data_IF_874871740163
#
_entry.id   IF_874871740163
#
_cell.length_a   1.000
_cell.length_b   1.000
_cell.length_c   1.000
_cell.angle_alpha   90.00
_cell.angle_beta   90.00
_cell.angle_gamma   90.00
#
_symmetry.space_group_name_H-M   'P 1'
#
loop_
_entity.id
_entity.type
_entity.pdbx_description
1 polymer ?
#
# COMPACT_ATOMS: atom_id res chain seq x y z
N UNK A 1 -28.71 -5.83 14.78
CA UNK A 1 -27.99 -7.00 14.23
C UNK A 1 -28.80 -7.32 12.34
N UNK A 2 -27.41 -6.77 11.74
CA UNK A 2 -27.49 -6.67 10.02
C UNK A 2 -27.56 -8.05 9.29
N UNK A 3 -28.91 -8.75 9.29
CA UNK A 3 -29.15 -9.62 8.28
C UNK A 3 -28.29 -9.86 7.24
N UNK A 4 -27.48 -10.50 7.00
CA UNK A 4 -26.71 -10.49 6.10
C UNK A 4 -27.53 -11.99 5.10
N UNK A 5 -27.87 -11.75 3.57
CA UNK A 5 -28.46 -12.41 3.46
C UNK A 5 -27.43 -13.97 2.89
N UNK A 6 -28.09 -14.99 3.24
CA UNK A 6 -26.97 -16.10 3.25
C UNK A 6 -26.17 -16.51 1.21
N UNK A 7 -26.98 -15.86 0.67
CA UNK A 7 -26.21 -15.54 -0.79
C UNK A 7 -25.06 -14.88 -0.50
N UNK A 8 -24.89 -13.71 -0.06
CA UNK A 8 -23.63 -12.74 0.23
C UNK A 8 -22.63 -13.67 0.94
N UNK A 9 -22.42 -14.70 1.91
CA UNK A 9 -21.90 -15.30 2.55
C UNK A 9 -21.11 -16.16 2.07
N UNK A 10 -21.34 -16.78 0.72
CA UNK A 10 -20.73 -17.69 -0.38
C UNK A 10 -18.99 -17.52 -0.47
N UNK A 11 -19.38 -16.05 -1.03
CA UNK A 11 -18.32 -15.21 -1.73
C UNK A 11 -17.54 -14.45 -0.78
N UNK A 12 -18.11 -14.15 0.25
CA UNK A 12 -16.86 -13.22 1.46
C UNK A 12 -15.49 -13.91 1.33
N UNK A 13 -14.75 -13.01 1.08
CA UNK A 13 -13.17 -12.72 1.28
C UNK A 13 -12.69 -12.08 2.21
N UNK A 14 -11.85 -12.17 3.05
CA UNK A 14 -11.64 -11.09 4.45
C UNK A 14 -10.14 -11.02 3.72
N UNK A 15 -9.63 -9.49 3.34
CA UNK A 15 -8.19 -9.13 3.06
C UNK A 15 -7.94 -8.72 4.59
N UNK A 16 -6.88 -9.28 5.26
CA UNK A 16 -6.26 -9.02 6.63
C UNK A 16 -5.20 -8.18 5.73
N UNK A 17 -4.67 -6.90 6.30
CA UNK A 17 -3.45 -5.97 5.96
C UNK A 17 -3.01 -6.13 7.79
N UNK A 18 -1.61 -6.61 7.51
CA UNK A 18 -0.94 -7.08 9.02
C UNK A 18 0.66 -5.88 9.21
N UNK A 19 0.41 -6.00 9.87
CA UNK A 19 1.22 -4.79 11.33
C UNK A 19 2.37 -5.63 11.60
N UNK A 20 4.01 -5.90 11.03
CA UNK A 20 4.67 -7.26 12.07
C UNK A 20 5.75 -5.84 12.38
N UNK A 21 5.43 -4.99 12.84
CA UNK A 21 6.81 -3.83 12.82
C UNK A 21 6.80 -4.17 14.57
N UNK A 22 5.99 -3.74 15.63
CA UNK A 22 5.86 -4.51 17.33
C UNK A 22 5.27 -5.98 17.42
N UNK A 23 6.09 -6.16 18.34
CA UNK A 23 5.39 -7.48 19.18
C UNK A 23 4.01 -7.27 19.18
N UNK A 24 2.97 -6.74 19.99
CA UNK A 24 1.86 -6.15 19.82
C UNK A 24 1.11 -5.85 18.74
N UNK A 25 1.65 -5.51 17.77
CA UNK A 25 0.91 -5.47 16.65
C UNK A 25 1.16 -6.29 15.74
N UNK A 26 2.02 -7.64 15.57
CA UNK A 26 1.89 -8.61 15.78
C UNK A 26 0.99 -9.46 15.93
N UNK A 27 1.02 -9.52 17.56
CA UNK A 27 -0.08 -10.43 18.27
C UNK A 27 -2.02 -9.75 17.85
N UNK A 28 -1.76 -8.70 17.76
CA UNK A 28 -2.82 -7.63 17.30
C UNK A 28 -3.53 -8.66 15.62
N UNK A 29 -2.24 -8.46 14.66
CA UNK A 29 -2.67 -9.10 13.38
C UNK A 29 -2.60 -10.65 13.31
N UNK A 30 -2.23 -11.09 14.20
CA UNK A 30 -2.74 -12.97 14.70
C UNK A 30 -3.95 -12.67 15.29
N UNK A 31 -4.73 -12.09 15.88
CA UNK A 31 -6.09 -12.28 16.65
C UNK A 31 -7.29 -11.67 15.72
N UNK A 32 -6.83 -10.50 14.70
CA UNK A 32 -7.90 -10.35 13.43
C UNK A 32 -7.46 -11.59 12.17
N UNK A 33 -6.58 -12.16 12.42
CA UNK A 33 -6.74 -13.03 11.22
C UNK A 33 -7.59 -14.03 11.91
N UNK A 34 -7.27 -14.63 13.18
CA UNK A 34 -8.20 -15.73 14.22
C UNK A 34 -9.58 -15.28 13.93
N UNK A 35 -10.11 -14.31 14.12
CA UNK A 35 -11.27 -13.48 14.25
C UNK A 35 -12.21 -13.89 12.31
N UNK A 36 -11.34 -13.16 11.46
CA UNK A 36 -11.83 -13.35 10.20
C UNK A 36 -11.70 -14.87 9.46
N UNK A 37 -11.00 -15.57 10.58
CA UNK A 37 -11.30 -16.79 9.70
C UNK A 37 -12.07 -17.62 10.36
N UNK A 38 -12.79 -17.43 11.27
CA UNK A 38 -13.85 -17.83 12.35
C UNK A 38 -15.28 -17.39 11.71
N UNK A 39 -14.99 -16.13 11.08
CA UNK A 39 -16.25 -15.37 10.45
C UNK A 39 -16.78 -16.02 9.41
N UNK A 40 -15.58 -16.36 8.43
CA UNK A 40 -15.25 -16.71 7.44
C UNK A 40 -15.30 -17.58 6.50
N UNK A 41 -14.20 -18.47 6.92
CA UNK A 41 -13.11 -19.34 6.79
C UNK A 41 -12.20 -19.31 5.82
N UNK A 42 -12.21 -18.03 4.98
CA UNK A 42 -11.62 -17.68 3.32
C UNK A 42 -11.10 -16.30 3.85
N UNK A 43 -9.36 -16.42 4.06
CA UNK A 43 -8.84 -15.64 4.42
C UNK A 43 -7.28 -15.05 3.88
N UNK A 44 -7.19 -13.86 3.04
CA UNK A 44 -5.98 -13.40 2.90
C UNK A 44 -5.42 -12.49 3.62
N UNK A 45 -4.24 -12.86 3.86
CA UNK A 45 -3.12 -11.67 4.65
C UNK A 45 -2.12 -11.41 3.64
N UNK A 46 -1.79 -9.93 3.53
CA UNK A 46 -0.83 -9.18 3.50
C UNK A 46 -0.21 -8.37 4.44
N UNK A 47 0.68 -7.62 3.94
CA UNK A 47 1.19 -6.20 5.07
C UNK A 47 2.64 -6.88 5.24
N UNK A 48 2.86 -5.97 6.28
CA UNK A 48 4.25 -6.32 6.96
C UNK A 48 4.84 -8.08 7.76
N UNK A 49 3.75 -8.10 8.43
CA UNK A 49 3.58 -9.64 8.99
C UNK A 49 3.83 -10.68 7.40
N UNK A 50 3.38 -10.43 6.72
CA UNK A 50 3.37 -10.97 5.27
C UNK A 50 5.17 -11.66 4.59
N UNK A 51 5.89 -10.91 5.29
CA UNK A 51 7.62 -10.99 4.60
C UNK A 51 7.94 -12.03 5.81
N UNK A 52 6.82 -13.03 6.95
CA UNK A 52 7.52 -14.09 7.34
C UNK A 52 6.42 -15.11 7.01
N UNK A 53 5.91 -16.03 6.55
CA UNK A 53 4.30 -16.24 6.15
C UNK A 53 4.85 -17.36 7.31
N UNK A 54 5.38 -17.78 7.53
CA UNK A 54 5.85 -19.40 8.50
C UNK A 54 5.40 -18.77 9.99
N UNK A 55 5.67 -18.02 10.46
CA UNK A 55 5.11 -16.86 11.39
C UNK A 55 3.07 -17.19 11.58
N UNK A 56 3.08 -16.57 10.69
CA UNK A 56 1.66 -16.65 10.31
C UNK A 56 0.82 -18.05 10.07
N UNK A 57 1.75 -18.75 9.50
CA UNK A 57 1.15 -20.46 8.89
C UNK A 57 1.32 -21.53 10.57
N UNK A 58 1.93 -21.14 11.19
CA UNK A 58 2.31 -21.74 12.13
C UNK A 58 1.04 -21.67 13.69
N UNK A 59 0.44 -20.67 13.41
CA UNK A 59 -0.67 -19.37 14.18
C UNK A 59 -1.89 -20.26 13.26
N UNK A 60 -2.12 -20.06 12.04
CA UNK A 60 -3.15 -20.03 11.28
C UNK A 60 -2.68 -20.51 9.89
N UNK A 61 -2.76 -22.16 9.52
CA UNK A 61 -2.33 -22.78 8.90
C UNK A 61 -3.47 -23.03 8.03
N UNK A 62 -5.13 -22.44 8.18
CA UNK A 62 -5.62 -22.73 7.15
C UNK A 62 -6.03 -20.97 6.34
N UNK A 63 -4.99 -20.42 6.53
CA UNK A 63 -5.16 -19.05 5.81
C UNK A 63 -4.91 -19.18 4.37
N UNK A 64 -5.64 -18.73 3.49
CA UNK A 64 -5.90 -19.22 1.93
C UNK A 64 -4.47 -18.67 1.13
N UNK A 65 -4.20 -17.49 1.46
CA UNK A 65 -2.87 -16.42 0.36
C UNK A 65 -2.45 -15.99 1.99
N UNK A 66 -0.85 -15.68 1.88
CA UNK A 66 -0.52 -14.83 2.15
C UNK A 66 1.10 -14.40 1.21
N UNK A 67 0.68 -12.95 0.98
CA UNK A 67 1.24 -12.09 0.05
C UNK A 67 2.14 -10.83 0.87
N UNK A 68 3.40 -10.83 1.25
CA UNK A 68 3.94 -9.36 1.49
C UNK A 68 3.94 -8.08 1.36
N UNK A 69 4.49 -7.12 1.70
CA UNK A 69 4.14 -5.81 1.60
C UNK A 69 4.43 -5.24 0.47
N UNK A 70 3.56 -3.99 -0.79
CA UNK A 70 3.53 -3.77 -1.99
C UNK A 70 3.42 -4.95 -2.85
N UNK A 71 2.64 -6.05 -2.36
CA UNK A 71 2.07 -7.35 -3.29
C UNK A 71 1.08 -7.09 -3.83
N UNK A 72 0.30 -6.15 -4.41
CA UNK A 72 -0.81 -5.44 -4.59
C UNK A 72 -1.45 -6.48 -5.79
N UNK A 73 -0.73 -6.59 -6.67
CA UNK A 73 -1.16 -7.58 -7.71
C UNK A 73 -2.07 -8.88 -7.31
N UNK A 74 -0.46 -9.69 -6.41
CA UNK A 74 -0.44 -11.15 -6.00
C UNK A 74 -2.04 -11.01 -5.07
N UNK A 75 -2.32 -10.07 -4.23
CA UNK A 75 -3.45 -10.22 -3.38
C UNK A 75 -4.79 -10.26 -4.56
N UNK A 76 -4.96 -9.66 -5.82
CA UNK A 76 -5.62 -9.27 -6.45
C UNK A 76 -5.54 -10.62 -7.19
N UNK A 77 -4.58 -10.93 -7.88
CA UNK A 77 -4.60 -12.44 -8.04
C UNK A 77 -4.94 -13.71 -7.52
N UNK A 78 -5.12 -13.40 -5.95
CA UNK A 78 -5.46 -14.49 -4.98
C UNK A 78 -6.68 -14.23 -4.65
N UNK A 79 -7.00 -13.06 -5.16
CA UNK A 79 -8.73 -12.94 -5.06
C UNK A 79 -9.25 -13.34 -6.22
N UNK A 80 -8.96 -13.66 -7.15
CA UNK A 80 -9.67 -13.67 -8.63
C UNK A 80 -9.11 -15.23 -9.03
N UNK A 81 -7.93 -15.89 -8.81
CA UNK A 81 -7.85 -17.35 -8.96
C UNK A 81 -9.24 -17.96 -8.51
N UNK A 82 -9.85 -17.76 -7.66
CA UNK A 82 -10.89 -19.00 -7.03
C UNK A 82 -12.30 -17.82 -7.47
N UNK A 83 -12.72 -16.88 -7.72
CA UNK A 83 -13.55 -16.43 -8.28
C UNK A 83 -14.27 -16.47 -9.95
N UNK A 84 -15.21 -16.99 -9.92
CA UNK A 84 -15.43 -17.52 -11.60
C UNK A 84 -16.44 -16.02 -11.91
N UNK A 85 -15.35 -14.53 -11.90
CA UNK A 85 -15.86 -13.38 -12.09
C UNK A 85 -16.42 -13.60 -13.76
N UNK A 86 -17.72 -13.38 -13.82
CA UNK A 86 -17.72 -13.09 -15.30
C UNK A 86 -17.97 -11.84 -15.91
N UNK A 87 -17.27 -10.65 -15.25
CA UNK A 87 -16.56 -9.22 -15.82
C UNK A 87 -16.01 -9.08 -14.91
N UNK A 88 -14.46 -8.95 -15.22
CA UNK A 88 -13.16 -8.37 -14.26
C UNK A 88 -13.39 -7.01 -13.98
N UNK A 89 -14.13 -6.73 -13.19
CA UNK A 89 -14.59 -5.79 -11.97
C UNK A 89 -13.35 -4.89 -11.92
N UNK A 90 -12.41 -5.03 -12.20
CA UNK A 90 -10.80 -4.45 -11.97
C UNK A 90 -10.15 -4.38 -13.93
N UNK A 91 -11.31 -4.71 -14.44
CA UNK A 91 -10.57 -4.31 -15.81
C UNK A 91 -10.94 -3.02 -16.32
N UNK A 92 -11.89 -2.01 -15.43
CA UNK A 92 -11.68 -1.24 -15.31
C UNK A 92 -10.28 -0.65 -14.63
N UNK A 93 -10.14 0.03 -15.59
CA UNK A 93 -8.24 0.74 -15.86
C UNK A 93 -8.43 0.98 -14.52
N UNK A 94 -7.28 1.11 -13.54
CA UNK A 94 -7.33 2.20 -12.06
C UNK A 94 -7.18 3.73 -12.73
N UNK A 95 -8.59 4.30 -13.19
CA UNK A 95 -8.78 5.50 -13.63
C UNK A 95 -8.01 6.06 -11.77
N UNK A 96 -7.41 7.19 -11.84
CA UNK A 96 -6.92 7.78 -10.82
C UNK A 96 -7.66 8.00 -9.94
N UNK A 97 -8.67 7.49 -9.75
CA UNK A 97 -10.40 7.56 -8.87
C UNK A 97 -10.00 6.26 -7.62
N UNK A 98 -9.02 6.81 -7.29
CA UNK A 98 -8.66 6.13 -6.16
C UNK A 98 -10.39 6.47 -4.47
N UNK A 99 -10.82 5.28 -4.15
CA UNK A 99 -11.79 6.10 -3.26
C UNK A 99 -10.75 6.45 -1.77
N UNK A 100 -10.75 7.84 -1.89
CA UNK A 100 -10.01 8.31 -0.56
C UNK A 100 -10.87 8.57 0.87
N UNK A 101 -10.45 7.64 1.67
CA UNK A 101 -10.57 7.45 2.98
C UNK A 101 -10.21 8.22 3.89
N UNK A 102 -9.67 9.26 3.75
CA UNK A 102 -9.32 10.50 4.59
C UNK A 102 -10.27 11.59 4.57
N UNK A 103 -10.69 12.85 5.07
CA UNK A 103 -11.45 13.35 5.08
C UNK A 103 -10.78 14.32 4.34
N UNK A 104 -11.44 15.50 3.28
CA UNK A 104 -11.60 15.87 2.01
C UNK A 104 -10.20 16.53 2.46
N UNK A 105 -10.10 17.53 3.63
CA UNK A 105 -9.38 18.36 3.43
C UNK A 105 -7.71 18.19 3.68
N UNK A 106 -7.30 17.16 3.43
CA UNK A 106 -5.87 16.41 3.74
C UNK A 106 -6.12 15.20 2.97
N UNK A 107 -5.07 14.40 2.37
CA UNK A 107 -4.20 13.35 1.90
C UNK A 107 -3.09 12.99 2.07
N UNK A 108 -2.63 11.51 2.48
CA UNK A 108 -1.42 11.15 2.52
C UNK A 108 -0.95 10.91 0.95
N UNK A 109 0.38 11.34 0.48
CA UNK A 109 1.32 11.15 -0.66
C UNK A 109 2.69 10.14 -0.52
N UNK A 110 2.16 9.42 -1.37
CA UNK A 110 3.61 8.15 -0.60
C UNK A 110 4.68 8.44 -1.99
N UNK A 111 5.86 8.57 -1.67
CA UNK A 111 6.62 9.31 -2.61
C UNK A 111 7.57 8.34 -2.98
N UNK A 112 7.92 7.69 -2.26
CA UNK A 112 9.04 5.88 -2.50
C UNK A 112 8.59 4.98 -1.42
N UNK A 113 9.33 3.87 -1.48
CA UNK A 113 8.97 2.96 -0.50
C UNK A 113 10.39 2.45 -0.14
N UNK A 114 10.68 1.71 1.06
CA UNK A 114 11.87 1.07 1.52
C UNK A 114 13.02 1.73 2.09
N UNK A 115 13.90 1.36 2.50
CA UNK A 115 14.82 2.35 3.07
C UNK A 115 16.42 1.32 3.06
N UNK A 116 17.50 2.48 2.77
CA UNK A 116 18.80 1.63 1.92
C UNK A 116 19.81 2.03 3.48
N UNK A 117 19.05 2.40 4.44
CA UNK A 117 20.13 2.71 5.81
C UNK A 117 19.75 1.47 6.93
N UNK A 118 21.20 1.07 7.42
CA UNK A 118 21.57 -0.36 8.29
C UNK A 118 21.30 0.30 10.16
N UNK A 119 20.48 0.78 10.09
CA UNK A 119 20.34 1.42 11.70
C UNK A 119 20.20 0.03 12.84
N UNK A 120 21.26 -0.63 13.52
CA UNK A 120 21.07 -1.31 14.03
C UNK A 120 19.73 -1.98 14.77
N UNK A 121 18.89 -0.76 15.30
CA UNK A 121 17.62 -1.58 15.84
C UNK A 121 16.54 -1.12 15.03
N UNK A 122 16.72 -0.72 13.59
CA UNK A 122 15.24 -0.84 12.63
C UNK A 122 15.06 -1.68 11.84
N UNK A 123 13.86 -3.05 11.96
CA UNK A 123 13.55 -3.90 10.75
C UNK A 123 13.01 -3.33 9.60
N UNK A 124 13.24 -1.86 9.35
CA UNK A 124 12.43 -1.43 7.63
C UNK A 124 12.83 -2.38 6.83
N UNK A 125 14.34 -2.42 6.73
CA UNK A 125 15.18 -2.88 5.67
C UNK A 125 14.55 -4.31 5.35
N UNK A 126 14.11 -4.69 6.42
CA UNK A 126 14.01 -6.54 6.05
C UNK A 126 12.54 -6.53 5.97
N UNK A 127 11.49 -5.49 5.92
CA UNK A 127 10.44 -5.55 6.02
C UNK A 127 9.73 -4.79 4.62
N UNK A 128 10.45 -3.89 4.37
CA UNK A 128 10.10 -3.37 3.27
C UNK A 128 11.04 -3.28 1.93
N UNK A 129 11.89 -4.27 2.25
CA UNK A 129 13.08 -3.80 1.25
C UNK A 129 13.93 -2.73 1.03
N UNK A 130 15.19 -2.80 0.13
CA UNK A 130 15.57 -1.30 -0.02
C UNK A 130 14.86 -0.64 -0.89
N UNK A 131 15.36 1.03 -0.91
CA UNK A 131 14.39 2.39 -1.11
C UNK A 131 14.35 1.85 -2.92
N UNK A 132 13.20 2.53 -2.90
CA UNK A 132 12.47 2.67 -4.65
C UNK A 132 11.79 4.14 -4.56
N UNK A 133 12.43 4.61 -4.99
CA UNK A 133 11.23 6.00 -5.15
C UNK A 133 10.12 5.67 -6.74
N UNK A 134 9.24 6.47 -6.12
CA UNK A 134 8.21 6.99 -7.74
C UNK A 134 8.67 7.72 -8.18
N UNK A 135 8.60 7.68 -9.65
CA UNK A 135 8.57 8.75 -10.82
C UNK A 135 8.12 9.89 -10.36
N UNK A 136 8.50 11.29 -10.55
CA UNK A 136 7.99 12.21 -10.06
C UNK A 136 6.88 12.77 -10.70
N UNK A 137 6.85 12.40 -12.30
CA UNK A 137 5.40 12.42 -13.12
C UNK A 137 4.63 11.70 -12.17
N UNK A 138 4.81 10.23 -12.04
CA UNK A 138 3.55 9.76 -11.38
C UNK A 138 2.71 10.23 -10.09
N UNK A 139 3.79 10.98 -9.16
CA UNK A 139 3.39 11.30 -7.95
C UNK A 139 2.74 12.92 -8.18
N UNK A 140 3.34 13.69 -8.79
CA UNK A 140 2.82 15.08 -9.69
C UNK A 140 1.50 14.84 -10.24
N UNK A 141 1.48 14.14 -10.88
CA UNK A 141 -0.22 13.27 -11.28
C UNK A 141 -1.47 13.11 -10.45
N UNK A 142 -0.72 12.37 -9.30
CA UNK A 142 -1.69 11.85 -8.24
C UNK A 142 -1.97 13.35 -7.40
N UNK A 143 -0.66 13.85 -6.98
CA UNK A 143 -1.06 15.24 -6.54
C UNK A 143 -2.02 16.06 -7.29
N UNK A 144 -1.63 16.45 -8.59
CA UNK A 144 -2.63 16.90 -9.14
C UNK A 144 -4.24 16.82 -9.21
N UNK A 145 -4.20 15.22 -9.06
CA UNK A 145 -5.55 14.98 -9.03
C UNK A 145 -6.08 15.12 -7.67
N UNK A 146 -5.84 14.91 -6.19
CA UNK A 146 -6.05 15.17 -5.13
C UNK A 146 -6.34 16.37 -4.51
N UNK A 147 -5.75 17.55 -5.41
CA UNK A 147 -5.68 19.53 -5.42
C UNK A 147 -7.31 19.54 -6.17
N UNK A 148 -7.99 19.11 -7.40
CA UNK A 148 -8.57 19.21 -7.96
C UNK A 148 -9.93 18.58 -7.30
N UNK A 149 -9.88 17.50 -6.71
CA UNK A 149 -10.75 17.11 -5.64
C UNK A 149 -11.10 18.03 -4.30
N UNK A 150 -10.28 18.83 -4.62
CA UNK A 150 -10.64 19.86 -3.25
C UNK A 150 -9.49 19.40 -1.71
N UNK A 151 -8.53 18.46 -1.94
CA UNK A 151 -7.54 18.47 -1.07
C UNK A 151 -7.02 20.04 -0.93
N UNK A 152 -6.72 20.24 0.34
CA UNK A 152 -5.74 21.77 0.92
C UNK A 152 -4.40 21.35 1.59
N UNK A 153 -4.08 20.14 2.16
CA UNK A 153 -3.07 19.74 2.15
C UNK A 153 -2.45 18.36 1.93
N UNK A 154 -1.18 18.20 2.08
CA UNK A 154 -0.70 16.49 1.38
C UNK A 154 0.69 16.63 2.30
N UNK A 155 0.35 15.35 2.70
CA UNK A 155 1.15 14.83 4.10
C UNK A 155 1.75 13.65 3.11
N UNK A 156 3.36 14.50 2.41
CA UNK A 156 4.19 13.57 2.03
C UNK A 156 5.01 12.44 2.78
N UNK A 157 4.81 11.51 2.31
CA UNK A 157 5.30 9.96 3.13
C UNK A 157 6.07 9.28 2.53
N UNK A 158 7.07 8.49 3.60
CA UNK A 158 7.93 7.41 3.22
C UNK A 158 8.70 7.05 4.68
N UNK A 159 9.72 6.17 4.27
CA UNK A 159 10.53 5.63 5.53
C UNK A 159 11.69 6.44 5.46
N UNK A 160 11.93 7.55 4.09
CA UNK A 160 12.74 8.08 4.40
C UNK A 160 12.73 9.30 3.31
N UNK A 161 12.58 10.49 3.66
CA UNK A 161 11.58 11.64 2.68
C UNK A 161 13.53 12.12 2.35
N UNK A 162 13.97 12.29 2.93
CA UNK A 162 15.12 13.02 2.43
C UNK A 162 15.98 11.80 1.41
N UNK A 163 16.17 10.47 1.40
CA UNK A 163 16.62 9.72 -0.06
C UNK A 163 15.68 9.57 -1.16
N UNK A 164 14.60 10.30 -1.11
CA UNK A 164 13.70 10.38 -2.30
C UNK A 164 14.54 10.69 -3.67
N UNK A 165 14.72 9.83 -4.44
CA UNK A 165 15.83 10.03 -5.96
C UNK A 165 17.18 8.82 -5.81
N UNK A 166 17.51 9.04 -4.85
CA UNK A 166 18.84 8.54 -4.38
C UNK A 166 19.19 7.12 -5.35
N UNK A 167 18.01 6.23 -5.18
CA UNK A 167 18.16 5.07 -5.93
C UNK A 167 17.88 5.41 -7.69
N UNK A 168 17.21 6.59 -7.51
CA UNK A 168 17.55 6.61 -9.09
C UNK A 168 19.09 7.56 -9.18
N UNK A 169 19.86 7.58 -8.93
CA UNK A 169 20.81 8.12 -8.92
C UNK A 169 20.82 9.71 -9.17
N UNK A 170 19.51 10.30 -8.85
CA UNK A 170 19.26 11.41 -8.78
C UNK A 170 19.01 11.81 -10.45
N UNK A 171 18.49 11.01 -11.34
CA UNK A 171 18.52 11.62 -12.91
C UNK A 171 16.88 12.55 -13.37
N UNK A 172 17.70 12.94 -13.80
CA UNK A 172 17.07 14.11 -14.88
C UNK A 172 15.43 13.52 -15.60
N UNK A 173 14.59 13.94 -14.85
CA UNK A 173 13.36 14.16 -15.81
C UNK A 173 12.69 15.26 -16.05
N UNK A 174 12.02 15.00 -16.93
CA UNK A 174 11.07 15.98 -17.51
C UNK A 174 9.62 16.29 -17.21
N UNK A 175 9.58 17.48 -16.19
CA UNK A 175 8.57 17.92 -15.92
C UNK A 175 8.18 19.46 -15.78
N UNK A 176 7.01 19.43 -16.42
CA UNK A 176 6.64 21.20 -17.20
C UNK A 176 7.25 21.68 -18.19
N UNK A 177 8.19 20.54 -19.16
CA UNK A 177 8.71 21.48 -20.21
C UNK A 177 10.25 21.50 -19.84
N UNK A 178 10.63 21.50 -18.06
CA UNK A 178 11.41 21.83 -17.66
C UNK A 178 12.65 20.35 -17.50
N UNK A 179 13.67 20.41 -17.44
CA UNK A 179 14.76 19.24 -16.81
C UNK A 179 14.95 19.57 -15.45
N UNK A 180 14.37 18.51 -14.51
CA UNK A 180 14.82 18.56 -13.11
C UNK A 180 15.52 17.27 -12.84
N UNK A 181 16.22 17.61 -12.02
CA UNK A 181 16.63 16.50 -11.01
C UNK A 181 15.85 15.36 -9.91
N UNK A 182 15.22 14.53 -10.02
CA UNK A 182 14.85 13.56 -9.03
C UNK A 182 15.37 13.55 -7.76
N UNK A 183 14.73 14.81 -6.77
CA UNK A 183 15.23 15.00 -5.63
C UNK A 183 14.27 15.66 -4.81
N UNK A 184 13.85 15.13 -3.67
CA UNK A 184 12.95 15.87 -2.53
C UNK A 184 12.85 17.50 -2.71
N UNK A 185 13.83 18.23 -3.12
CA UNK A 185 13.86 19.84 -3.05
C UNK A 185 12.77 20.37 -4.20
N UNK A 186 13.13 19.64 -5.17
CA UNK A 186 12.37 19.73 -6.79
C UNK A 186 11.45 19.23 -6.84
N UNK A 187 11.00 17.77 -5.97
CA UNK A 187 9.45 17.45 -5.80
C UNK A 187 8.65 18.26 -4.62
N UNK A 188 9.38 18.66 -3.77
CA UNK A 188 8.81 19.94 -3.27
C UNK A 188 8.28 20.93 -3.96
N UNK A 189 9.12 21.49 -4.38
CA UNK A 189 8.80 22.78 -4.94
C UNK A 189 7.71 22.72 -6.26
N UNK A 190 7.71 21.58 -7.22
CA UNK A 190 6.79 21.12 -7.63
C UNK A 190 5.54 21.40 -7.02
N UNK A 191 5.41 21.05 -6.54
CA UNK A 191 4.58 20.64 -5.55
C UNK A 191 3.49 21.51 -4.96
N UNK A 192 4.66 22.38 -4.38
CA UNK A 192 3.92 23.49 -4.24
C UNK A 192 3.28 24.83 -4.93
N UNK A 193 3.52 24.25 -6.32
CA UNK A 193 3.14 25.09 -7.49
C UNK A 193 1.71 24.61 -7.82
N UNK A 194 1.26 23.36 -7.12
CA UNK A 194 -0.07 23.12 -7.63
C UNK A 194 -1.28 23.56 -7.12
N UNK A 195 -0.82 24.65 -5.93
CA UNK A 195 -2.29 24.86 -5.61
C UNK A 195 -2.34 26.65 -4.85
#
# INVERSE_FOLDING_TARGET
>A
PKTSSAASDVYKRQVVNTCGFLDSAKTESLNAIGEALNENGKVIVTGCLGSTPEFIRDSHPNVMAITGPQKFNEVLDSITENIPIKSNPFEAKPSSSYVKLTPRHYSYLKISEGCNHKCSFCIIPSLRGPLKSRSMASILSEAKSLVERGTKELLIISQDTSAYGLDLKFEETLVNGKKLKTNIYNLVNELASLG
#
